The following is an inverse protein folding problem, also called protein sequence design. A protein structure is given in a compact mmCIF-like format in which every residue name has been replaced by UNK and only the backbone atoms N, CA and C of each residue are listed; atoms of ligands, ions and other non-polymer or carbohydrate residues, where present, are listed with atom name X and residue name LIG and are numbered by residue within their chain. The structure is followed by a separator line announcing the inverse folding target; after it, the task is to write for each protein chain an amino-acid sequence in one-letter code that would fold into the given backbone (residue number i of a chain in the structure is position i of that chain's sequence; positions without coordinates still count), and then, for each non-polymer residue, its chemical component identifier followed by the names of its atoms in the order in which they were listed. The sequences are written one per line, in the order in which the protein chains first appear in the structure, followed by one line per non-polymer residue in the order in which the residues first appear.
data_IF_872613040159
#
_entry.id   IF_872613040159
#
_cell.length_a   1.000
_cell.length_b   1.000
_cell.length_c   1.000
_cell.angle_alpha   90.00
_cell.angle_beta   90.00
_cell.angle_gamma   90.00
#
_symmetry.space_group_name_H-M   'P 1'
#
loop_
_entity.id
_entity.type
_entity.pdbx_description
1 polymer ?
#
# COMPACT_ATOMS: atom_id res chain seq x y z
N UNK A 1 6.54 -9.68 -11.37
CA UNK A 1 8.14 -9.69 -10.69
C UNK A 1 8.02 -10.99 -11.43
N UNK A 2 9.08 -11.74 -11.90
CA UNK A 2 9.91 -12.90 -12.77
C UNK A 2 10.67 -13.47 -10.59
N UNK A 3 10.30 -14.97 -10.97
CA UNK A 3 10.89 -15.43 -9.79
C UNK A 3 12.76 -15.58 -9.96
N UNK A 4 13.27 -15.11 -11.21
CA UNK A 4 14.29 -14.73 -12.05
C UNK A 4 15.33 -13.47 -11.41
N UNK A 5 14.93 -12.87 -10.91
CA UNK A 5 15.38 -11.27 -10.61
C UNK A 5 14.56 -10.63 -9.57
N UNK A 6 14.97 -9.89 -8.85
CA UNK A 6 14.47 -8.84 -7.89
C UNK A 6 13.47 -7.55 -8.37
N UNK A 7 13.61 -7.73 -9.68
CA UNK A 7 13.05 -6.72 -10.00
C UNK A 7 11.24 -6.33 -9.64
N UNK A 8 11.64 -4.92 -9.25
CA UNK A 8 10.15 -4.53 -8.34
C UNK A 8 10.09 -4.77 -6.97
N UNK A 9 11.01 -5.80 -6.83
CA UNK A 9 11.33 -5.87 -4.68
C UNK A 9 11.95 -5.17 -4.22
N UNK A 10 11.47 -4.80 -2.58
CA UNK A 10 11.83 -3.90 -1.64
C UNK A 10 13.51 -4.01 -1.75
N UNK A 11 13.80 -5.11 -1.95
CA UNK A 11 15.20 -4.99 -1.73
C UNK A 11 15.91 -4.25 -3.22
N UNK A 12 15.44 -4.38 -4.50
CA UNK A 12 16.20 -3.72 -5.36
C UNK A 12 15.89 -2.21 -5.03
N UNK A 13 14.32 -2.13 -4.93
CA UNK A 13 14.37 -0.15 -4.30
C UNK A 13 15.37 0.01 -3.35
N UNK A 14 15.40 -0.83 -2.17
CA UNK A 14 16.63 -0.14 -1.21
C UNK A 14 17.89 -0.17 -2.31
N UNK A 15 18.40 -0.73 -2.82
CA UNK A 15 19.43 -0.74 -3.78
C UNK A 15 19.68 0.59 -4.35
N UNK A 16 18.99 0.82 -5.05
CA UNK A 16 18.73 1.88 -5.43
C UNK A 16 18.76 3.62 -5.32
N UNK A 17 18.00 3.20 -3.94
CA UNK A 17 18.04 4.62 -2.84
C UNK A 17 19.31 4.82 -1.98
N UNK A 18 20.07 3.38 -2.12
CA UNK A 18 20.73 3.24 -1.03
C UNK A 18 20.69 3.04 0.35
N UNK A 19 19.37 2.67 0.92
CA UNK A 19 18.69 2.79 1.90
C UNK A 19 19.09 2.06 2.73
N UNK A 20 18.97 1.58 4.27
CA UNK A 20 19.39 0.42 5.04
C UNK A 20 18.06 -0.30 4.75
N UNK A 21 17.86 -1.50 4.86
CA UNK A 21 17.03 -2.43 4.76
C UNK A 21 16.88 -2.95 6.61
N UNK A 22 15.32 -2.45 7.01
CA UNK A 22 14.72 -2.99 8.51
C UNK A 22 13.92 -5.02 7.98
N UNK A 23 15.03 -6.16 8.71
CA UNK A 23 14.43 -7.16 8.20
C UNK A 23 13.71 -7.55 9.46
N UNK A 24 12.32 -7.50 8.93
CA UNK A 24 11.39 -8.00 10.19
C UNK A 24 11.45 -9.50 9.90
N UNK A 25 11.65 -10.42 11.30
CA UNK A 25 11.56 -12.12 11.20
C UNK A 25 10.39 -12.18 12.16
N UNK A 26 9.75 -13.54 11.66
CA UNK A 26 8.61 -13.84 12.54
C UNK A 26 9.68 -14.60 14.02
N UNK A 27 9.46 -13.92 15.42
CA UNK A 27 10.07 -14.79 16.14
C UNK A 27 9.73 -15.66 16.98
N UNK A 28 8.65 -16.19 16.49
CA UNK A 28 7.83 -17.14 17.38
C UNK A 28 8.32 -18.50 17.11
N UNK A 29 8.78 -19.10 18.38
CA UNK A 29 9.41 -20.14 18.76
C UNK A 29 11.62 -19.62 18.42
N UNK A 30 11.25 -19.01 17.97
CA UNK A 30 12.78 -18.83 17.31
C UNK A 30 13.59 -17.89 18.58
N UNK A 31 15.02 -18.36 19.01
CA UNK A 31 16.11 -17.57 19.62
C UNK A 31 17.30 -17.34 18.43
N UNK A 32 18.27 -18.41 18.42
CA UNK A 32 19.47 -18.07 18.00
C UNK A 32 19.08 -18.31 15.98
N UNK A 33 18.06 -18.68 15.69
CA UNK A 33 18.21 -18.96 14.28
C UNK A 33 17.28 -17.88 13.73
N UNK A 34 16.94 -16.86 14.25
CA UNK A 34 17.03 -15.15 13.84
C UNK A 34 18.42 -14.67 13.32
N UNK A 35 19.66 -14.80 14.12
CA UNK A 35 20.72 -14.20 13.51
C UNK A 35 21.00 -15.23 12.45
N UNK A 36 20.90 -16.38 12.45
CA UNK A 36 21.29 -17.30 10.96
C UNK A 36 19.97 -17.02 10.00
N UNK A 37 19.03 -16.86 10.19
CA UNK A 37 18.24 -15.80 9.15
C UNK A 37 18.54 -14.56 8.42
N UNK A 38 19.04 -13.35 9.71
CA UNK A 38 19.59 -12.29 9.37
C UNK A 38 20.90 -12.76 8.49
N UNK A 39 22.05 -13.23 8.86
CA UNK A 39 23.36 -13.49 8.21
C UNK A 39 23.02 -14.06 6.55
N UNK A 40 22.07 -15.04 6.67
CA UNK A 40 21.52 -15.73 5.51
C UNK A 40 21.10 -14.92 4.46
N UNK A 41 20.28 -13.69 4.92
CA UNK A 41 19.73 -12.55 3.82
C UNK A 41 21.09 -11.93 3.51
N UNK A 42 21.75 -11.42 4.41
CA UNK A 42 23.17 -10.83 4.24
C UNK A 42 24.29 -11.57 3.16
N UNK A 43 24.00 -12.86 3.17
CA UNK A 43 25.05 -13.64 2.25
C UNK A 43 24.25 -13.44 0.69
N UNK A 44 23.44 -13.84 0.77
CA UNK A 44 22.43 -14.14 -0.26
C UNK A 44 22.10 -12.87 -1.29
N UNK A 45 22.27 -11.63 -0.39
CA UNK A 45 21.99 -10.44 -1.29
C UNK A 45 23.45 -9.78 -0.66
N UNK A 46 24.73 -9.63 -1.26
CA UNK A 46 25.91 -8.58 -0.45
C UNK A 46 25.78 -7.63 -0.90
N UNK A 47 25.10 -6.83 -1.92
CA UNK A 47 24.95 -5.02 -1.62
C UNK A 47 23.51 -4.75 -1.41
N UNK A 48 22.96 -5.53 -0.15
CA UNK A 48 21.48 -5.00 0.35
C UNK A 48 22.15 -5.01 1.59
N UNK A 49 22.07 -3.64 1.59
CA UNK A 49 22.64 -2.57 3.39
C UNK A 49 21.62 -3.04 3.99
N UNK A 50 21.91 -4.16 5.15
CA UNK A 50 21.02 -4.83 6.66
C UNK A 50 21.40 -4.12 7.49
N UNK A 51 20.57 -2.68 7.75
CA UNK A 51 20.81 -1.89 8.95
C UNK A 51 20.54 -2.35 10.00
N UNK A 52 18.79 -3.19 10.34
CA UNK A 52 18.27 -3.35 11.76
C UNK A 52 18.24 -5.05 11.21
N UNK A 53 17.55 -5.23 12.38
CA UNK A 53 16.62 -6.31 12.48
C UNK A 53 15.36 -6.18 13.52
N UNK A 54 14.13 -6.31 13.29
CA UNK A 54 12.60 -6.50 14.23
C UNK A 54 12.61 -7.75 14.28
N UNK A 55 12.09 -8.39 15.46
CA UNK A 55 11.07 -9.58 15.59
C UNK A 55 9.80 -9.20 15.92
N UNK A 56 9.02 -10.06 15.29
CA UNK A 56 7.51 -10.49 15.67
C UNK A 56 7.09 -11.37 16.65
N UNK A 57 5.96 -11.15 17.64
CA UNK A 57 5.40 -12.35 18.02
C UNK A 57 6.52 -13.22 19.24
N UNK A 58 7.34 -12.12 19.63
CA UNK A 58 8.23 -12.64 20.58
C UNK A 58 7.24 -13.18 22.18
N UNK A 59 7.75 -13.85 22.85
CA UNK A 59 7.11 -14.54 24.12
C UNK A 59 7.31 -13.49 25.23
N UNK A 60 7.64 -12.42 25.62
CA UNK A 60 8.22 -11.93 26.89
C UNK A 60 9.66 -11.60 26.76
N UNK A 61 10.10 -10.98 27.53
CA UNK A 61 11.64 -10.20 27.95
C UNK A 61 12.56 -10.44 27.56
N UNK A 62 12.50 -12.26 28.15
CA UNK A 62 13.68 -13.50 28.06
C UNK A 62 13.64 -13.60 26.54
N UNK A 63 12.65 -13.89 26.15
CA UNK A 63 12.85 -14.63 24.61
C UNK A 63 13.35 -13.35 23.91
N UNK A 64 13.60 -11.62 24.33
CA UNK A 64 13.72 -10.62 22.95
C UNK A 64 15.69 -10.82 23.85
N UNK A 65 15.62 -10.97 24.86
CA UNK A 65 17.09 -11.20 25.05
C UNK A 65 17.41 -12.20 24.49
N UNK A 66 17.33 -13.67 24.36
CA UNK A 66 17.65 -14.06 23.58
C UNK A 66 18.26 -13.75 22.29
N UNK A 67 17.13 -13.43 21.58
CA UNK A 67 17.10 -12.97 20.19
C UNK A 67 18.28 -11.77 20.30
N UNK A 68 18.40 -10.67 21.05
CA UNK A 68 19.53 -9.96 21.01
C UNK A 68 20.85 -9.96 21.04
N UNK A 69 20.68 -10.87 22.19
CA UNK A 69 22.08 -11.63 22.15
C UNK A 69 22.72 -12.26 21.13
N UNK A 70 21.86 -12.87 20.50
CA UNK A 70 22.19 -14.16 19.21
C UNK A 70 22.54 -13.01 18.47
N UNK A 71 21.99 -11.76 17.96
CA UNK A 71 22.32 -11.11 17.18
C UNK A 71 23.79 -10.43 17.12
N UNK A 72 23.70 -9.78 18.88
CA UNK A 72 24.70 -9.52 18.94
C UNK A 72 25.96 -10.23 19.08
N UNK A 73 26.34 -11.17 19.34
CA UNK A 73 27.43 -12.32 19.59
C UNK A 73 27.85 -12.48 17.55
N UNK A 74 27.16 -12.14 16.70
CA UNK A 74 27.47 -12.69 15.39
C UNK A 74 27.96 -10.89 15.03
N UNK A 75 27.23 -10.16 15.40
CA UNK A 75 28.40 -9.11 14.89
C UNK A 75 29.26 -8.75 15.36
N UNK A 76 29.54 -9.16 17.03
CA UNK A 76 30.83 -8.93 17.80
C UNK A 76 31.64 -10.00 17.16
N UNK A 77 31.74 -10.96 16.05
CA UNK A 77 32.37 -11.84 15.56
C UNK A 77 32.42 -11.51 13.99
N UNK A 78 32.14 -10.59 13.94
CA UNK A 78 31.98 -9.62 12.42
C UNK A 78 31.51 -10.52 11.23
N UNK A 79 30.69 -11.58 11.64
CA UNK A 79 29.51 -12.43 10.78
C UNK A 79 28.69 -11.35 10.57
N UNK A 80 28.02 -10.51 11.03
CA UNK A 80 26.52 -10.05 10.65
C UNK A 80 26.86 -8.68 10.99
N UNK A 81 26.98 -8.15 9.65
CA UNK A 81 27.61 -6.63 9.33
C UNK A 81 26.63 -6.07 8.32
N UNK A 82 26.24 -5.01 8.86
CA UNK A 82 25.70 -4.08 7.37
C UNK A 82 27.16 -3.80 6.19
N UNK A 83 26.67 -4.40 5.07
CA UNK A 83 27.75 -4.07 4.20
C UNK A 83 27.97 -2.59 3.47
N UNK A 84 27.01 -1.61 4.28
CA UNK A 84 27.61 -0.13 3.85
C UNK A 84 28.22 0.58 4.71
N UNK A 85 28.16 -0.11 6.07
CA UNK A 85 28.93 0.51 7.17
C UNK A 85 29.77 -0.03 7.80
N UNK A 86 30.20 -1.31 7.55
CA UNK A 86 31.07 -2.31 8.19
C UNK A 86 30.79 -2.25 9.72
N UNK A 87 29.57 -1.97 10.49
CA UNK A 87 29.34 -2.30 11.70
C UNK A 87 28.07 -3.25 11.66
N UNK A 88 28.39 -4.02 12.67
CA UNK A 88 27.34 -5.01 13.49
C UNK A 88 26.15 -4.75 13.21
N UNK A 89 25.27 -5.45 12.63
CA UNK A 89 23.50 -5.11 12.12
C UNK A 89 22.60 -4.85 13.46
N UNK A 90 22.50 -3.51 13.46
CA UNK A 90 21.47 -3.23 14.74
C UNK A 90 19.74 -4.37 15.27
N UNK A 91 19.95 -4.47 16.23
CA UNK A 91 18.64 -5.12 16.76
C UNK A 91 17.63 -4.34 17.52
N UNK A 92 16.82 -3.26 16.35
CA UNK A 92 16.15 -2.37 16.58
C UNK A 92 15.03 -2.58 17.94
N UNK A 93 15.01 -4.38 18.30
CA UNK A 93 13.51 -4.48 19.00
C UNK A 93 12.70 -5.24 18.55
N UNK A 94 11.82 -5.73 19.56
CA UNK A 94 10.76 -7.12 19.34
C UNK A 94 9.64 -6.62 19.78
N UNK A 95 8.32 -6.85 19.02
CA UNK A 95 6.93 -7.06 19.30
C UNK A 95 6.54 -8.19 19.78
N UNK A 96 5.65 -8.12 20.86
CA UNK A 96 5.61 -9.51 21.76
C UNK A 96 4.21 -10.03 21.09
N UNK A 97 4.01 -10.66 21.24
CA UNK A 97 2.55 -11.79 20.50
C UNK A 97 1.03 -11.03 21.24
N UNK A 98 0.98 -9.91 20.48
CA UNK A 98 -0.23 -8.82 21.01
C UNK A 98 -1.80 -9.38 20.03
N UNK A 99 -2.45 -10.20 20.05
CA UNK A 99 -3.68 -10.61 19.66
C UNK A 99 -4.55 -9.39 19.60
N UNK A 100 -4.77 -8.40 20.97
CA UNK A 100 -5.66 -7.30 20.87
C UNK A 100 -5.23 -6.12 19.52
N UNK A 101 -4.43 -6.38 18.57
CA UNK A 101 -3.67 -5.36 17.81
C UNK A 101 -4.10 -5.64 16.76
N UNK A 102 -4.32 -6.65 16.73
CA UNK A 102 -4.82 -7.40 15.52
C UNK A 102 -5.63 -7.16 13.95
N UNK A 103 -5.09 -6.85 13.06
CA UNK A 103 -6.05 -6.00 11.84
C UNK A 103 -6.79 -7.79 11.14
N UNK A 104 -7.94 -7.60 11.01
CA UNK A 104 -8.68 -8.80 10.41
C UNK A 104 -8.13 -8.74 8.86
N UNK A 105 -7.80 -10.24 8.16
CA UNK A 105 -7.59 -10.54 6.98
C UNK A 105 -9.06 -10.17 6.37
N UNK A 106 -8.96 -9.79 4.85
CA UNK A 106 -10.15 -9.91 3.88
C UNK A 106 -9.89 -10.53 2.71
N UNK A 107 -10.80 -11.27 1.74
CA UNK A 107 -10.28 -12.19 0.83
C UNK A 107 -9.54 -11.36 -0.58
N UNK A 108 -9.22 -10.08 -0.16
CA UNK A 108 -8.13 -9.60 -0.79
C UNK A 108 -7.84 -8.07 -0.43
N UNK A 109 -7.13 -8.65 0.86
CA UNK A 109 -6.30 -7.41 1.66
C UNK A 109 -6.54 -7.66 2.97
N UNK A 110 -6.68 -6.24 3.71
CA UNK A 110 -7.13 -5.94 5.06
C UNK A 110 -8.15 -5.45 5.16
N UNK A 111 -9.28 -5.72 5.98
CA UNK A 111 -10.31 -4.88 6.11
C UNK A 111 -9.89 -2.67 6.23
N UNK A 112 -11.08 -2.54 5.74
CA UNK A 112 -10.76 -1.01 5.29
C UNK A 112 -11.30 -0.37 6.89
N UNK A 113 -10.67 0.84 6.85
CA UNK A 113 -11.14 1.49 8.52
C UNK A 113 -12.75 1.78 7.79
N UNK A 114 -12.94 2.81 7.04
CA UNK A 114 -14.40 3.19 6.19
C UNK A 114 -15.64 1.60 6.54
N UNK A 115 -15.30 0.51 6.69
CA UNK A 115 -15.95 -0.61 6.63
C UNK A 115 -16.48 -0.67 7.62
N UNK A 116 -15.86 -0.59 8.52
CA UNK A 116 -15.77 -0.73 10.11
C UNK A 116 -16.31 0.38 10.97
N UNK A 117 -16.11 1.85 10.39
CA UNK A 117 -16.56 3.18 11.06
C UNK A 117 -18.08 3.42 10.76
N UNK A 118 -19.08 2.92 10.26
CA UNK A 118 -20.51 3.14 10.04
C UNK A 118 -21.09 3.89 11.21
N UNK A 119 -20.50 3.77 12.16
CA UNK A 119 -20.67 5.00 13.32
C UNK A 119 -19.90 5.36 14.18
N UNK A 120 -20.36 6.31 15.06
CA UNK A 120 -19.32 7.15 15.89
C UNK A 120 -18.74 5.73 16.70
N UNK A 121 -18.99 5.09 16.99
CA UNK A 121 -18.92 3.63 17.91
C UNK A 121 -17.54 2.62 17.22
N UNK A 122 -17.73 2.42 16.09
CA UNK A 122 -16.99 1.74 15.14
C UNK A 122 -15.41 2.72 14.69
N UNK A 123 -16.12 3.91 14.50
CA UNK A 123 -14.72 4.81 14.79
C UNK A 123 -13.84 5.11 15.89
N UNK A 124 -14.45 5.32 17.12
CA UNK A 124 -13.83 4.61 18.63
C UNK A 124 -12.51 3.11 17.98
N UNK A 125 -13.63 2.58 17.83
CA UNK A 125 -12.79 0.89 18.12
C UNK A 125 -11.29 0.84 17.48
N UNK A 126 -11.74 1.28 16.27
CA UNK A 126 -10.56 1.98 15.14
C UNK A 126 -9.46 2.35 15.61
N UNK A 127 -9.58 3.80 16.41
CA UNK A 127 -8.83 4.92 16.87
C UNK A 127 -7.94 4.18 18.54
N UNK A 128 -8.57 3.84 19.04
CA UNK A 128 -8.44 2.75 20.27
C UNK A 128 -7.09 1.63 20.12
N UNK A 129 -7.96 0.77 18.60
CA UNK A 129 -6.83 -0.13 18.10
C UNK A 129 -5.66 0.89 17.84
N UNK A 130 -5.58 1.52 16.79
CA UNK A 130 -4.32 2.70 16.06
C UNK A 130 -3.51 3.07 16.97
N UNK A 131 -4.24 3.36 18.09
CA UNK A 131 -3.62 3.97 19.66
C UNK A 131 -2.67 2.63 20.15
N UNK A 132 -3.36 1.54 20.44
CA UNK A 132 -2.57 0.57 21.02
C UNK A 132 -1.27 0.16 19.77
N UNK A 133 -1.58 -0.38 18.70
CA UNK A 133 -0.69 -0.38 17.97
C UNK A 133 0.30 0.49 18.04
N UNK A 134 0.39 1.72 18.07
CA UNK A 134 1.25 2.83 18.24
C UNK A 134 2.49 2.71 19.23
N UNK A 135 1.38 2.61 20.46
CA UNK A 135 1.95 2.43 22.18
C UNK A 135 2.33 0.55 21.85
N UNK A 136 2.27 -0.17 21.47
CA UNK A 136 3.12 -1.34 21.29
C UNK A 136 4.42 -0.93 20.35
N UNK A 137 4.57 -0.50 19.40
CA UNK A 137 5.66 0.08 18.67
C UNK A 137 6.35 1.18 19.86
N UNK A 138 6.29 1.76 19.61
CA UNK A 138 6.89 2.60 20.87
C UNK A 138 7.68 1.98 21.94
N UNK A 139 7.28 1.30 22.60
CA UNK A 139 7.73 0.75 23.67
C UNK A 139 8.36 -0.93 23.29
N UNK A 140 8.30 -1.17 22.31
CA UNK A 140 8.98 -2.17 22.03
C UNK A 140 10.13 -2.32 20.90
N UNK A 141 10.18 -0.76 20.47
CA UNK A 141 11.09 -0.93 18.87
C UNK A 141 11.68 0.80 18.94
N UNK A 142 12.67 0.64 19.04
CA UNK A 142 14.15 1.83 19.30
C UNK A 142 13.70 2.33 17.58
N UNK A 143 12.71 3.67 17.78
CA UNK A 143 12.54 4.43 16.57
C UNK A 143 13.31 5.50 16.71
N UNK A 144 14.20 5.95 17.17
CA UNK A 144 14.63 6.68 17.33
C UNK A 144 16.30 6.51 16.19
N UNK A 145 16.45 5.65 16.46
CA UNK A 145 18.10 4.52 15.69
C UNK A 145 17.11 4.38 14.64
N UNK A 146 16.09 3.74 14.59
CA UNK A 146 15.82 3.59 13.14
C UNK A 146 15.07 5.16 12.01
N UNK A 147 15.02 5.55 12.91
CA UNK A 147 14.80 7.11 12.04
C UNK A 147 16.25 7.28 11.62
N UNK A 148 16.99 7.84 12.49
CA UNK A 148 18.81 8.10 11.75
C UNK A 148 19.48 6.83 10.88
N UNK A 149 19.00 5.88 10.92
CA UNK A 149 19.31 4.60 10.10
C UNK A 149 18.86 4.91 8.57
N UNK A 150 17.56 5.14 8.81
CA UNK A 150 16.71 5.90 7.60
C UNK A 150 17.37 7.17 7.23
N UNK A 151 18.38 8.04 7.85
CA UNK A 151 18.83 9.26 7.41
C UNK A 151 20.02 9.07 6.28
N UNK A 152 20.41 7.51 6.70
CA UNK A 152 22.03 6.94 5.66
C UNK A 152 21.45 6.78 4.36
N UNK A 153 20.49 6.88 3.27
CA UNK A 153 20.18 6.89 2.11
C UNK A 153 20.85 7.94 1.30
N UNK A 154 21.43 6.92 0.11
CA UNK A 154 22.39 7.86 -0.69
C UNK A 154 21.36 8.48 -1.67
N UNK A 155 20.79 9.18 -1.11
CA UNK A 155 19.64 9.67 -2.08
C UNK A 155 20.58 10.96 -3.37
N UNK A 156 21.70 11.49 -2.64
CA UNK A 156 22.89 12.31 -3.26
C UNK A 156 23.18 11.77 -4.54
N UNK A 157 22.96 10.23 -4.76
CA UNK A 157 23.55 9.71 -5.95
C UNK A 157 22.50 9.65 -7.15
N UNK A 158 21.38 9.25 -6.81
CA UNK A 158 20.19 9.28 -7.58
C UNK A 158 20.21 10.71 -8.45
N UNK A 159 19.53 10.27 -9.92
CA UNK A 159 19.53 11.92 -10.79
C UNK A 159 18.33 12.81 -10.35
N UNK A 160 18.93 14.15 -9.85
CA UNK A 160 17.94 14.70 -9.36
C UNK A 160 16.88 15.59 -10.76
N UNK A 161 15.60 15.30 -10.33
CA UNK A 161 14.77 15.42 -11.58
C UNK A 161 14.56 17.09 -11.30
N UNK A 162 14.14 17.65 -12.58
CA UNK A 162 13.93 19.02 -12.50
C UNK A 162 12.65 19.19 -11.54
N UNK A 163 12.63 20.21 -10.37
CA UNK A 163 11.46 20.21 -9.88
C UNK A 163 10.52 21.66 -10.52
N UNK A 164 9.48 21.04 -10.99
CA UNK A 164 7.80 21.64 -11.88
C UNK A 164 8.13 22.62 -11.65
N UNK A 165 8.64 23.67 -12.08
CA UNK A 165 7.60 24.85 -11.89
C UNK A 165 6.57 25.92 -11.76
N UNK A 166 5.86 25.24 -10.24
CA UNK A 166 4.66 25.41 -10.23
C UNK A 166 4.11 26.92 -9.94
N UNK A 167 4.03 27.53 -10.96
CA UNK A 167 3.20 28.65 -11.13
C UNK A 167 2.19 28.91 -11.60
N UNK A 168 1.06 28.81 -10.71
CA UNK A 168 -0.56 28.75 -11.08
C UNK A 168 -1.50 29.70 -10.53
N UNK A 169 -1.59 30.71 -10.98
CA UNK A 169 -2.59 31.73 -10.09
C UNK A 169 -4.20 30.87 -10.38
N UNK A 170 -4.35 30.29 -11.31
CA UNK A 170 -5.90 29.76 -12.08
C UNK A 170 -5.62 28.17 -12.30
N UNK A 171 -6.85 27.27 -11.77
CA UNK A 171 -6.83 26.14 -12.34
C UNK A 171 -6.69 26.19 -13.98
N UNK A 172 -5.88 24.91 -14.45
CA UNK A 172 -5.80 25.09 -16.09
C UNK A 172 -7.11 23.94 -16.42
N UNK A 173 -7.22 22.92 -15.69
CA UNK A 173 -8.48 21.78 -15.95
C UNK A 173 -8.95 21.57 -14.43
N UNK A 174 -10.26 20.98 -14.61
CA UNK A 174 -10.90 20.16 -13.77
C UNK A 174 -11.23 18.77 -13.75
N UNK A 175 -10.39 18.38 -12.96
CA UNK A 175 -10.71 16.78 -13.22
C UNK A 175 -11.88 16.02 -12.26
N UNK A 176 -12.88 14.64 -12.34
CA UNK A 176 -13.87 14.64 -11.53
C UNK A 176 -12.69 13.50 -11.28
N UNK A 177 -12.62 13.33 -9.58
CA UNK A 177 -12.16 12.72 -8.65
C UNK A 177 -13.33 11.50 -8.12
N UNK A 178 -13.32 10.44 -8.59
CA UNK A 178 -14.70 9.20 -8.37
C UNK A 178 -13.59 8.64 -6.82
N UNK A 179 -14.78 9.32 -5.54
CA UNK A 179 -14.81 9.48 -4.13
C UNK A 179 -15.28 8.66 -3.47
N UNK A 180 -15.41 7.22 -3.15
CA UNK A 180 -16.49 6.55 -2.28
C UNK A 180 -15.79 5.41 -2.09
N UNK A 181 -17.07 4.74 -1.08
CA UNK A 181 -16.18 3.39 -0.94
C UNK A 181 -15.88 2.63 -1.69
N UNK A 182 -16.73 2.39 -3.19
CA UNK A 182 -16.16 1.75 -4.14
C UNK A 182 -15.06 1.94 -4.57
N UNK A 183 -14.28 3.52 -4.96
CA UNK A 183 -13.30 3.89 -5.13
C UNK A 183 -12.67 4.89 -4.15
N UNK A 184 -12.07 4.17 -3.69
CA UNK A 184 -11.29 4.66 -2.53
C UNK A 184 -9.42 4.35 -2.75
N UNK A 185 -8.86 4.00 -3.54
CA UNK A 185 -7.60 3.48 -3.50
C UNK A 185 -6.70 4.68 -4.66
N UNK A 186 -6.28 6.00 -3.72
CA UNK A 186 -5.37 6.97 -4.18
C UNK A 186 -4.01 6.67 -4.10
N UNK A 187 -2.94 7.35 -4.78
CA UNK A 187 -1.77 7.72 -4.54
C UNK A 187 -2.04 9.21 -3.95
N UNK A 188 -1.91 9.33 -2.20
CA UNK A 188 -1.94 11.07 -1.87
C UNK A 188 -1.10 11.76 -3.04
N UNK A 189 0.50 11.72 -3.35
CA UNK A 189 1.36 12.36 -3.60
C UNK A 189 0.96 12.53 -5.70
N UNK A 190 -0.02 11.67 -5.83
CA UNK A 190 -0.18 12.16 -7.15
C UNK A 190 -1.41 12.66 -7.56
N UNK A 191 -1.88 13.21 -6.05
CA UNK A 191 -3.44 13.73 -6.00
C UNK A 191 -2.59 15.33 -6.05
N UNK A 192 -1.26 15.28 -4.97
CA UNK A 192 -1.24 16.54 -4.88
C UNK A 192 0.00 16.92 -5.74
N UNK A 193 0.10 16.04 -6.74
CA UNK A 193 0.94 16.71 -8.10
C UNK A 193 0.11 16.89 -9.15
N UNK A 194 -0.95 16.08 -9.41
CA UNK A 194 -2.19 17.04 -10.14
C UNK A 194 -2.63 18.55 -10.26
N UNK A 195 -2.51 18.53 -8.40
CA UNK A 195 -3.08 20.12 -7.79
C UNK A 195 -2.04 21.20 -8.19
N UNK A 196 -0.86 20.50 -7.61
CA UNK A 196 0.47 21.54 -8.08
C UNK A 196 0.32 21.54 -9.33
N UNK A 197 0.15 21.17 -10.42
CA UNK A 197 0.54 20.97 -11.99
C UNK A 197 -0.46 21.55 -12.43
N UNK A 198 -1.69 22.08 -11.90
CA UNK A 198 -2.53 22.78 -11.81
C UNK A 198 -4.41 22.47 -12.36
N UNK A 199 -4.37 21.12 -11.99
CA UNK A 199 -5.69 20.68 -11.34
C UNK A 199 -6.80 20.56 -10.61
N UNK A 200 -8.04 21.10 -10.92
CA UNK A 200 -8.61 21.37 -9.57
C UNK A 200 -9.29 20.32 -9.58
N UNK A 201 -9.37 19.26 -8.73
CA UNK A 201 -10.23 18.12 -8.68
C UNK A 201 -11.19 18.14 -8.05
N UNK A 202 -12.20 17.24 -8.18
CA UNK A 202 -13.51 17.60 -7.82
C UNK A 202 -14.47 16.06 -7.72
N UNK A 203 -14.65 16.20 -5.79
CA UNK A 203 -14.73 14.90 -6.01
C UNK A 203 -16.49 14.80 -6.40
N UNK A 204 -16.63 13.47 -6.38
CA UNK A 204 -18.18 12.73 -6.93
C UNK A 204 -18.16 11.61 -7.02
N UNK A 205 -18.97 10.67 -6.03
CA UNK A 205 -19.00 9.48 -5.64
C UNK A 205 -20.22 8.56 -6.88
N UNK A 206 -19.57 7.65 -7.30
CA UNK A 206 -19.93 6.42 -8.44
C UNK A 206 -21.26 5.84 -8.06
N UNK A 207 -21.25 5.77 -6.31
CA UNK A 207 -22.33 5.06 -5.54
C UNK A 207 -23.54 6.02 -5.21
N UNK A 208 -23.35 7.63 -4.83
CA UNK A 208 -24.39 7.99 -4.31
C UNK A 208 -24.76 9.65 -5.52
N UNK A 209 -23.95 10.00 -6.27
CA UNK A 209 -23.74 11.05 -7.26
C UNK A 209 -24.86 10.56 -8.15
N UNK A 210 -25.78 11.46 -8.83
CA UNK A 210 -26.98 11.07 -9.94
C UNK A 210 -25.94 11.14 -11.10
N UNK A 211 -25.29 12.21 -11.26
CA UNK A 211 -24.58 12.81 -12.32
C UNK A 211 -23.10 13.34 -12.19
N UNK A 212 -22.61 12.88 -13.24
CA UNK A 212 -21.43 13.60 -13.48
C UNK A 212 -21.13 15.44 -12.71
N UNK A 213 -20.35 15.72 -12.09
CA UNK A 213 -20.07 17.07 -12.13
C UNK A 213 -19.92 18.37 -13.01
N UNK A 214 -20.35 19.34 -13.61
CA UNK A 214 -20.45 19.88 -15.07
C UNK A 214 -19.21 20.54 -14.92
N UNK A 215 -19.04 20.65 -16.25
CA UNK A 215 -17.72 21.08 -16.90
C UNK A 215 -16.67 20.72 -16.55
N UNK A 216 -16.36 19.38 -16.87
CA UNK A 216 -15.08 18.10 -16.00
C UNK A 216 -14.29 18.46 -17.66
N UNK A 217 -12.69 18.72 -17.31
CA UNK A 217 -11.77 18.33 -18.92
C UNK A 217 -11.14 16.96 -18.82
N UNK A 218 -11.37 16.10 -17.33
CA UNK A 218 -11.21 14.65 -17.18
C UNK A 218 -11.49 14.00 -16.02
N UNK A 219 -11.57 12.67 -16.20
CA UNK A 219 -11.94 11.83 -15.19
C UNK A 219 -11.01 11.08 -14.30
N UNK A 220 -10.58 10.51 -13.31
CA UNK A 220 -9.82 9.97 -12.09
C UNK A 220 -10.66 8.92 -11.91
N UNK A 221 -10.71 7.76 -11.73
CA UNK A 221 -11.58 6.76 -11.38
C UNK A 221 -10.20 5.52 -11.14
N UNK A 222 -9.87 5.60 -9.62
CA UNK A 222 -8.98 4.93 -9.09
C UNK A 222 -9.59 3.89 -8.50
N UNK A 223 -8.34 2.90 -8.15
CA UNK A 223 -8.94 1.47 -7.21
C UNK A 223 -9.83 1.36 -6.53
N UNK A 224 -10.32 0.28 -5.93
CA UNK A 224 -11.36 0.09 -5.17
C UNK A 224 -11.94 -1.31 -4.82
N UNK A 225 -12.96 -1.25 -4.80
CA UNK A 225 -13.88 -2.55 -4.71
C UNK A 225 -15.05 -2.81 -5.04
N UNK A 226 -14.86 -2.26 -6.19
CA UNK A 226 -16.45 -2.01 -7.23
C UNK A 226 -17.10 -3.19 -7.26
N UNK A 227 -16.69 -4.62 -6.75
CA UNK A 227 -17.09 -5.84 -6.71
C UNK A 227 -17.84 -5.79 -5.35
N UNK A 228 -17.98 -5.32 -4.53
CA UNK A 228 -18.72 -5.15 -3.22
C UNK A 228 -19.86 -4.60 -3.03
N UNK A 229 -19.62 -3.19 -4.16
CA UNK A 229 -20.89 -2.51 -4.60
C UNK A 229 -21.40 -2.82 -5.54
N UNK A 230 -21.56 -3.66 -6.50
CA UNK A 230 -21.76 -3.99 -8.16
C UNK A 230 -23.27 -3.85 -8.18
N UNK A 231 -24.11 -4.00 -7.43
CA UNK A 231 -25.61 -3.91 -7.71
C UNK A 231 -26.00 -1.95 -7.18
N UNK A 232 -25.29 -1.77 -6.19
CA UNK A 232 -25.49 0.08 -6.37
C UNK A 232 -25.08 0.72 -7.31
N UNK A 233 -23.74 0.60 -8.11
CA UNK A 233 -23.21 0.73 -9.06
C UNK A 233 -23.60 0.80 -10.50
N UNK A 234 -24.04 -0.50 -10.29
CA UNK A 234 -25.19 -0.92 -11.50
C UNK A 234 -26.86 -0.10 -11.72
N UNK A 235 -27.62 -0.14 -10.37
CA UNK A 235 -28.39 0.42 -10.07
C UNK A 235 -28.25 2.16 -10.64
N UNK A 236 -26.99 2.80 -10.31
CA UNK A 236 -26.26 3.87 -10.98
C UNK A 236 -26.92 4.39 -12.15
N UNK A 237 -27.90 4.28 -13.08
CA UNK A 237 -27.71 4.12 -14.55
C UNK A 237 -27.45 5.41 -15.21
N UNK A 238 -27.97 6.53 -14.46
CA UNK A 238 -28.08 7.79 -14.58
C UNK A 238 -26.55 8.42 -15.16
N UNK A 239 -25.50 7.94 -13.57
CA UNK A 239 -24.03 8.26 -13.61
C UNK A 239 -23.20 7.09 -14.49
N UNK A 240 -23.81 6.27 -14.69
CA UNK A 240 -22.65 5.34 -15.62
C UNK A 240 -22.99 5.63 -17.17
N UNK A 241 -24.55 6.31 -17.46
CA UNK A 241 -24.47 6.59 -18.67
C UNK A 241 -23.92 8.00 -19.23
N UNK A 242 -23.81 9.08 -18.02
CA UNK A 242 -22.89 9.99 -18.10
C UNK A 242 -21.17 9.77 -18.32
N UNK A 243 -20.82 8.85 -17.80
CA UNK A 243 -19.82 8.42 -17.59
C UNK A 243 -19.43 7.85 -19.58
N UNK A 244 -20.07 7.15 -19.36
CA UNK A 244 -20.21 6.82 -20.98
C UNK A 244 -19.77 7.18 -22.07
N UNK A 245 -20.80 8.42 -21.71
CA UNK A 245 -21.34 9.80 -22.86
C UNK A 245 -20.11 10.42 -22.90
N UNK A 246 -19.27 10.97 -21.35
CA UNK A 246 -17.87 11.65 -21.09
C UNK A 246 -17.15 10.80 -22.21
N UNK A 247 -16.82 9.80 -22.21
CA UNK A 247 -15.68 8.76 -22.54
C UNK A 247 -16.13 8.59 -24.32
N UNK A 248 -16.87 8.79 -24.83
CA UNK A 248 -17.82 8.72 -26.32
C UNK A 248 -17.66 10.00 -26.78
N UNK A 249 -17.56 10.71 -26.28
CA UNK A 249 -17.33 12.43 -26.50
C UNK A 249 -15.83 12.95 -26.47
N UNK A 250 -15.55 11.88 -26.19
CA UNK A 250 -13.71 12.49 -26.95
C UNK A 250 -12.63 12.75 -24.81
N UNK A 251 -13.62 12.73 -23.94
CA UNK A 251 -13.25 13.26 -22.69
C UNK A 251 -11.80 11.87 -22.37
N UNK A 252 -11.17 12.74 -21.76
CA UNK A 252 -9.52 12.00 -20.81
C UNK A 252 -10.14 11.47 -19.92
N UNK A 253 -9.97 9.99 -19.87
CA UNK A 253 -10.30 9.35 -18.20
C UNK A 253 -8.75 8.20 -18.29
N UNK A 254 -7.98 8.67 -16.64
CA UNK A 254 -7.54 8.07 -16.12
C UNK A 254 -8.29 7.09 -15.43
N UNK A 255 -7.99 5.09 -15.70
CA UNK A 255 -8.65 4.44 -15.22
C UNK A 255 -8.01 2.89 -14.29
N UNK A 256 -7.85 3.29 -12.94
CA UNK A 256 -6.80 1.98 -12.43
C UNK A 256 -7.51 0.64 -11.51
N UNK A 257 -7.81 -0.28 -11.81
CA UNK A 257 -7.66 -1.39 -11.49
C UNK A 257 -9.12 -1.19 -10.86
N UNK A 258 -9.80 -1.33 -9.92
CA UNK A 258 -11.48 -0.97 -9.90
C UNK A 258 -12.27 -0.20 -11.16
N UNK A 259 -11.26 0.92 -11.34
CA UNK A 259 -11.92 1.74 -12.11
C UNK A 259 -12.17 1.17 -13.66
N UNK A 260 -10.81 0.48 -14.01
CA UNK A 260 -10.94 -0.22 -15.54
C UNK A 260 -12.36 -1.12 -15.42
N UNK A 261 -12.34 -1.97 -14.40
CA UNK A 261 -13.42 -2.36 -13.79
C UNK A 261 -14.98 -2.15 -14.22
N UNK A 262 -15.19 -1.02 -13.66
CA UNK A 262 -16.42 0.04 -13.77
C UNK A 262 -16.54 0.80 -15.23
N UNK A 263 -15.40 0.69 -15.88
CA UNK A 263 -15.64 1.22 -17.13
C UNK A 263 -16.36 -0.01 -18.13
N UNK A 264 -16.33 -1.20 -17.95
CA UNK A 264 -16.29 -2.44 -18.68
C UNK A 264 -17.72 -2.63 -18.99
N UNK A 265 -17.82 -3.53 -19.44
CA UNK A 265 -18.90 -3.80 -20.26
C UNK A 265 -19.58 -4.46 -19.16
N UNK A 266 -19.22 -5.41 -18.13
CA UNK A 266 -20.04 -6.37 -16.83
C UNK A 266 -18.49 -6.66 -16.13
N UNK A 267 -19.23 -6.71 -14.96
CA UNK A 267 -18.77 -7.19 -13.63
C UNK A 267 -19.19 -8.57 -13.20
N UNK A 268 -18.88 -9.46 -13.44
CA UNK A 268 -18.91 -11.26 -12.69
C UNK A 268 -18.37 -11.20 -11.09
N UNK A 269 -19.25 -10.96 -9.93
CA UNK A 269 -19.11 -10.84 -8.55
C UNK A 269 -18.15 -12.54 -8.02
N UNK A 270 -18.99 -13.55 -8.63
CA UNK A 270 -19.03 -14.83 -8.20
C UNK A 270 -19.44 -15.56 -9.26
N UNK A 271 -19.46 -16.73 -9.80
CA UNK A 271 -19.99 -17.79 -10.66
C UNK A 271 -21.10 -17.80 -11.02
N UNK A 272 -22.12 -17.73 -9.76
CA UNK A 272 -23.53 -18.15 -9.40
C UNK A 272 -24.37 -16.34 -9.72
N UNK A 273 -23.83 -15.01 -9.77
CA UNK A 273 -24.35 -13.94 -9.69
C UNK A 273 -24.26 -13.71 -11.48
N UNK A 274 -25.53 -13.75 -11.64
CA UNK A 274 -25.68 -12.46 -13.04
C UNK A 274 -24.24 -11.34 -13.18
N UNK A 275 -24.15 -11.13 -13.80
CA UNK A 275 -22.90 -9.64 -14.08
C UNK A 275 -23.69 -9.22 -13.68
N UNK A 276 -23.33 -7.87 -13.25
CA UNK A 276 -23.61 -6.35 -12.75
C UNK A 276 -23.17 -5.90 -13.91
N UNK A 277 -24.13 -4.91 -13.82
CA UNK A 277 -23.97 -3.79 -16.09
C UNK A 277 -23.10 -2.90 -14.99
N UNK A 278 -21.74 -2.20 -15.95
CA UNK A 278 -21.19 -1.21 -15.74
C UNK A 278 -21.13 -0.56 -16.51
N UNK A 279 -20.10 0.92 -17.14
CA UNK A 279 -20.31 1.92 -17.56
C UNK A 279 -20.18 1.58 -19.21
N UNK A 280 -19.96 0.37 -19.67
CA UNK A 280 -19.73 0.17 -21.29
C UNK A 280 -19.32 0.98 -21.74
N UNK A 281 -18.02 1.29 -21.51
CA UNK A 281 -17.11 2.39 -22.35
C UNK A 281 -16.22 1.12 -23.28
N UNK A 282 -15.74 0.57 -22.83
CA UNK A 282 -15.23 -0.72 -22.85
C UNK A 282 -15.91 -1.72 -23.42
N UNK A 283 -16.29 -2.14 -25.23
CA UNK A 283 -17.22 -2.81 -25.40
C UNK A 283 -16.57 -4.37 -25.95
N UNK A 284 -17.56 -5.19 -25.23
CA UNK A 284 -17.17 -6.34 -25.11
C UNK A 284 -16.04 -6.83 -24.05
N UNK A 285 -15.51 -5.95 -22.87
CA UNK A 285 -14.74 -6.20 -21.71
C UNK A 285 -16.06 -6.71 -20.65
N UNK A 286 -15.90 -8.28 -20.32
CA UNK A 286 -16.50 -8.44 -19.54
C UNK A 286 -15.25 -8.97 -17.92
N UNK A 287 -15.43 -8.39 -17.05
CA UNK A 287 -14.34 -8.85 -16.07
C UNK A 287 -15.10 -9.96 -14.51
N UNK A 288 -14.35 -10.69 -14.60
CA UNK A 288 -14.86 -11.80 -13.53
C UNK A 288 -13.83 -12.01 -12.19
N UNK A 289 -14.81 -11.72 -11.07
CA UNK A 289 -13.69 -11.92 -9.54
C UNK A 289 -13.37 -13.95 -9.47
N UNK A 290 -12.38 -13.90 -9.20
CA UNK A 290 -11.39 -15.30 -8.95
C UNK A 290 -12.16 -15.46 -7.87
N UNK A 291 -12.26 -16.93 -7.21
CA UNK A 291 -12.84 -16.87 -5.48
C UNK A 291 -11.50 -16.95 -4.95
N UNK A 292 -10.26 -16.97 -5.35
CA UNK A 292 -9.22 -16.56 -4.39
C UNK A 292 -8.32 -15.49 -5.69
N UNK A 293 -7.26 -14.99 -4.41
CA UNK A 293 -6.25 -14.18 -5.18
C UNK A 293 -5.11 -15.20 -5.91
N UNK A 294 -5.03 -15.33 -7.46
CA UNK A 294 -4.37 -15.78 -8.04
C UNK A 294 -2.79 -14.60 -8.15
N UNK A 295 -1.80 -15.08 -7.31
CA UNK A 295 -0.94 -14.63 -7.75
C UNK A 295 -0.08 -15.40 -8.64
N UNK A 296 0.12 -14.94 -9.98
CA UNK A 296 0.98 -14.47 -10.75
C UNK A 296 2.60 -14.63 -11.02
N UNK A 297 3.09 -15.48 -10.12
CA UNK A 297 4.65 -15.29 -10.10
C UNK A 297 4.51 -15.53 -11.58
N UNK A 298 5.21 -14.90 -12.29
CA UNK A 298 5.68 -14.85 -13.49
C UNK A 298 7.19 -15.95 -13.15
#
# INVERSE_FOLDING_TARGET
MGLASDDGSAAQVAKILGAPVLLVIDGSMMARSVAAMALGYTLYDPEMRLGAVITNKVGGKAHIQWIAEALQLEGEKGRLKDVGTDKPVYFAGALPHDTSASIPERHLGLAMPLETANDEKGTDIILDRYTRLAALVENSIDLDTLLQLGQSCRLSDLPQLPTPQHNLATPKCRIGLADDEAFCFYYMDNLIELVKSGAQLVPFSPLKSKHLPPALDGLYIGGGYPELHAKALEKNVTLRNDVKSFCISGGVVLAECGGKMYLSESLFTSKDTPPAQMCGVLPGIHIRMTPHMKMYYA
#
